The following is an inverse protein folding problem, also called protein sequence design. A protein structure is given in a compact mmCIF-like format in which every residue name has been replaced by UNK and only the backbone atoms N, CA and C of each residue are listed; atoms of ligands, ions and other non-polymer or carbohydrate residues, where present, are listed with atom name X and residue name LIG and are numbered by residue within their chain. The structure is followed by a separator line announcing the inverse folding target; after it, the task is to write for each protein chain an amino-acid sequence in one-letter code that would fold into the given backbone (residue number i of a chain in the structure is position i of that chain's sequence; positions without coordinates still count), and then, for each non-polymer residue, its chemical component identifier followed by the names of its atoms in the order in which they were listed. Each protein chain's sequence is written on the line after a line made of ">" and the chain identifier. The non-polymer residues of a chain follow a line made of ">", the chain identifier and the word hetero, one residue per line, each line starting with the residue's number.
data_IF_076026494385
#
_entry.id   IF_076026494385
#
_cell.length_a   1.000
_cell.length_b   1.000
_cell.length_c   1.000
_cell.angle_alpha   90.00
_cell.angle_beta   90.00
_cell.angle_gamma   90.00
#
_symmetry.space_group_name_H-M   'P 1'
#
loop_
_entity.id
_entity.type
_entity.pdbx_description
1 polymer ?
#
# COMPACT_ATOMS: atom_id res chain seq x y z
N UNK A 1 -10.11 -6.91 46.60
CA UNK A 1 -9.44 -7.78 46.19
C UNK A 1 -9.44 -7.90 44.67
N UNK A 2 -8.31 -7.39 44.46
CA UNK A 2 -7.81 -7.47 43.13
C UNK A 2 -7.21 -8.58 42.55
N UNK A 3 -8.46 -9.54 41.55
CA UNK A 3 -8.18 -10.94 40.67
C UNK A 3 -6.92 -10.41 39.92
N UNK A 4 -5.78 -11.12 40.13
CA UNK A 4 -4.93 -11.54 39.34
C UNK A 4 -4.81 -12.48 38.22
N UNK A 5 -5.16 -12.32 37.37
CA UNK A 5 -4.97 -12.85 35.87
C UNK A 5 -4.07 -12.79 35.49
N UNK A 6 -3.63 -14.18 34.84
CA UNK A 6 -2.40 -14.38 34.15
C UNK A 6 -2.96 -15.26 32.55
N UNK A 7 -1.95 -14.86 31.75
CA UNK A 7 -1.96 -14.99 30.09
C UNK A 7 -1.49 -16.21 30.01
N UNK A 8 -2.19 -17.23 29.30
CA UNK A 8 -1.66 -19.00 29.12
C UNK A 8 -2.05 -18.79 27.13
N UNK A 9 -1.22 -20.16 26.70
CA UNK A 9 -1.71 -19.53 25.21
C UNK A 9 -2.54 -20.97 25.16
N UNK A 10 -3.25 -21.12 24.18
CA UNK A 10 -4.27 -22.37 23.67
C UNK A 10 -3.55 -23.34 23.23
N UNK A 11 -3.48 -24.95 23.10
CA UNK A 11 -2.78 -25.82 23.11
C UNK A 11 -2.85 -26.38 21.48
N UNK A 12 -4.24 -26.02 21.15
CA UNK A 12 -4.73 -26.05 19.67
C UNK A 12 -4.58 -25.28 18.91
N UNK A 13 -4.86 -24.10 18.84
CA UNK A 13 -4.47 -23.23 18.11
C UNK A 13 -3.60 -22.03 18.53
N UNK A 14 -3.27 -21.73 19.62
CA UNK A 14 -2.37 -20.93 20.26
C UNK A 14 -2.74 -19.43 20.55
N UNK A 15 -3.76 -19.29 20.60
CA UNK A 15 -4.71 -18.12 20.95
C UNK A 15 -3.84 -17.69 22.37
N UNK A 16 -4.07 -16.33 22.75
CA UNK A 16 -3.81 -15.65 24.52
C UNK A 16 -4.87 -16.00 24.75
N UNK A 17 -5.00 -16.61 25.76
CA UNK A 17 -6.09 -16.27 27.11
C UNK A 17 -5.99 -15.98 28.35
N UNK A 18 -6.66 -15.60 29.23
CA UNK A 18 -6.56 -14.98 30.52
C UNK A 18 -6.93 -15.79 31.35
N UNK A 19 -6.99 -15.96 32.42
CA UNK A 19 -7.51 -16.90 33.28
C UNK A 19 -6.90 -16.25 35.18
N UNK A 20 -7.69 -16.70 35.88
CA UNK A 20 -7.46 -16.22 37.27
C UNK A 20 -6.82 -17.72 38.41
N UNK A 21 -6.08 -16.92 38.83
CA UNK A 21 -5.13 -18.19 39.52
C UNK A 21 -5.87 -19.03 40.25
N UNK A 22 -7.19 -18.80 40.53
CA UNK A 22 -8.11 -19.68 41.28
C UNK A 22 -8.78 -20.74 40.04
N UNK A 23 -8.23 -20.28 38.75
CA UNK A 23 -9.59 -21.16 37.60
C UNK A 23 -7.82 -22.32 37.00
N UNK A 24 -6.70 -22.56 37.87
CA UNK A 24 -6.08 -23.58 37.96
C UNK A 24 -6.91 -24.98 37.97
N UNK A 25 -6.51 -25.58 36.56
CA UNK A 25 -6.75 -27.21 36.46
C UNK A 25 -8.24 -27.22 36.03
N UNK A 26 -8.75 -26.03 35.63
CA UNK A 26 -10.28 -25.96 35.06
C UNK A 26 -10.26 -26.30 33.47
N UNK A 27 -11.21 -26.92 33.23
CA UNK A 27 -11.39 -27.07 31.86
C UNK A 27 -12.10 -25.79 31.82
N UNK A 28 -11.41 -25.15 30.50
CA UNK A 28 -11.99 -23.67 29.80
C UNK A 28 -12.07 -24.36 28.41
N UNK A 29 -13.16 -23.29 27.36
CA UNK A 29 -13.20 -23.60 26.34
C UNK A 29 -12.51 -22.56 25.53
N UNK A 30 -11.77 -22.68 24.66
CA UNK A 30 -11.12 -21.58 23.92
C UNK A 30 -12.12 -20.44 23.21
N UNK A 31 -11.97 -19.12 22.87
CA UNK A 31 -12.57 -18.30 22.52
C UNK A 31 -12.42 -18.56 20.57
N UNK A 32 -11.67 -19.15 20.38
CA UNK A 32 -11.21 -19.02 18.79
C UNK A 32 -11.79 -20.27 18.43
N UNK A 33 -11.06 -21.36 19.06
CA UNK A 33 -11.35 -23.00 18.29
C UNK A 33 -12.02 -23.56 19.09
N UNK A 34 -12.77 -23.16 20.03
CA UNK A 34 -13.86 -23.89 21.01
C UNK A 34 -13.00 -25.23 21.48
N UNK A 35 -12.12 -25.57 21.51
CA UNK A 35 -11.58 -26.88 21.80
C UNK A 35 -11.33 -26.44 23.84
N UNK A 36 -12.02 -27.85 24.49
CA UNK A 36 -11.73 -27.84 25.98
C UNK A 36 -10.34 -27.81 26.22
N UNK A 37 -9.79 -27.30 26.78
CA UNK A 37 -8.65 -27.26 26.91
C UNK A 37 -8.32 -26.64 29.01
N UNK A 38 -7.80 -27.61 29.54
CA UNK A 38 -6.99 -27.41 31.12
C UNK A 38 -5.96 -26.02 31.05
N UNK A 39 -6.53 -25.46 31.86
CA UNK A 39 -5.96 -23.97 32.87
C UNK A 39 -4.47 -24.48 33.07
N UNK A 40 -3.47 -24.39 32.80
CA UNK A 40 -1.78 -24.62 32.84
C UNK A 40 -1.69 -23.90 34.24
N UNK A 41 -0.78 -24.05 35.42
CA UNK A 41 -0.53 -23.89 36.63
C UNK A 41 1.30 -22.95 35.95
N UNK A 42 0.87 -21.37 36.09
CA UNK A 42 1.91 -20.61 35.92
C UNK A 42 3.17 -21.42 36.14
N UNK A 43 4.03 -21.94 35.63
CA UNK A 43 5.72 -22.16 35.65
C UNK A 43 5.93 -21.21 36.66
N UNK A 44 6.80 -21.34 37.99
CA UNK A 44 7.41 -20.61 38.76
C UNK A 44 8.99 -20.45 37.75
N UNK A 45 8.97 -19.05 37.29
CA UNK A 45 10.10 -18.95 36.27
C UNK A 45 11.03 -19.38 36.58
N UNK A 46 11.39 -20.37 36.01
CA UNK A 46 12.84 -21.34 35.71
C UNK A 46 13.86 -20.39 35.23
N UNK A 47 14.62 -19.74 35.70
CA UNK A 47 15.97 -19.80 35.24
C UNK A 47 16.93 -20.61 34.42
N UNK A 48 16.57 -21.10 33.64
CA UNK A 48 17.33 -22.43 32.91
C UNK A 48 18.86 -22.14 32.71
N UNK A 49 20.10 -23.10 33.76
CA UNK A 49 21.37 -22.62 33.05
C UNK A 49 21.44 -23.61 31.63
N UNK A 50 22.25 -22.66 30.32
CA UNK A 50 22.21 -23.29 29.07
C UNK A 50 23.58 -23.92 29.31
N UNK A 51 23.60 -25.11 28.71
CA UNK A 51 24.82 -26.13 28.74
C UNK A 51 26.51 -25.80 28.28
N UNK A 52 27.15 -26.33 28.98
CA UNK A 52 28.65 -26.23 28.46
C UNK A 52 28.52 -26.72 27.40
N UNK A 53 29.48 -26.55 26.15
CA UNK A 53 30.34 -27.37 25.11
C UNK A 53 31.56 -27.59 25.53
N UNK A 54 32.27 -28.11 25.57
CA UNK A 54 33.75 -28.76 25.95
C UNK A 54 35.05 -27.27 25.54
N UNK A 55 35.99 -26.73 26.55
CA UNK A 55 36.97 -27.10 25.94
C UNK A 55 37.76 -26.33 26.98
N UNK A 56 39.16 -26.78 27.24
CA UNK A 56 40.19 -26.82 28.09
C UNK A 56 40.08 -26.74 29.24
N UNK A 57 40.85 -28.09 29.49
CA UNK A 57 42.49 -28.26 30.52
C UNK A 57 42.71 -27.28 31.83
N UNK A 58 42.41 -28.56 33.18
CA UNK A 58 43.68 -28.28 33.89
C UNK A 58 42.91 -27.74 35.13
N UNK A 59 43.08 -29.04 35.90
CA UNK A 59 43.45 -29.13 37.21
C UNK A 59 43.45 -27.95 38.45
N UNK A 60 42.46 -28.79 39.11
CA UNK A 60 42.97 -29.31 41.10
C UNK A 60 41.64 -29.94 41.21
N UNK A 61 41.68 -30.88 41.96
CA UNK A 61 40.86 -31.14 43.13
C UNK A 61 41.38 -30.98 44.48
N UNK A 62 40.30 -30.59 45.16
CA UNK A 62 40.21 -30.67 46.67
C UNK A 62 39.43 -31.11 47.30
N UNK A 63 38.91 -31.88 47.79
CA UNK A 63 37.81 -32.37 48.35
C UNK A 63 37.57 -31.90 49.96
N UNK A 64 36.13 -32.20 50.10
CA UNK A 64 35.78 -32.37 51.82
C UNK A 64 35.06 -30.80 52.55
N UNK A 65 34.19 -30.82 52.57
CA UNK A 65 33.06 -31.04 54.36
C UNK A 65 33.18 -29.78 55.06
N UNK A 66 32.32 -29.73 55.91
CA UNK A 66 32.24 -29.28 57.41
C UNK A 66 31.69 -27.25 57.30
N UNK A 67 30.03 -27.02 57.58
CA UNK A 67 29.35 -25.80 58.25
C UNK A 67 30.35 -25.67 59.52
N UNK A 68 31.12 -24.30 59.23
CA UNK A 68 31.00 -23.06 60.19
C UNK A 68 30.97 -21.43 59.61
N UNK A 69 30.08 -21.15 60.92
CA UNK A 69 29.21 -20.08 60.29
C UNK A 69 30.63 -18.79 60.19
N UNK A 70 30.58 -18.46 59.12
CA UNK A 70 31.03 -17.03 58.86
C UNK A 70 29.89 -15.40 58.47
N UNK A 71 30.31 -14.85 59.40
CA UNK A 71 29.39 -13.05 59.68
C UNK A 71 29.23 -12.79 57.99
N UNK A 72 28.48 -12.61 57.60
CA UNK A 72 27.91 -12.00 56.05
C UNK A 72 28.26 -10.60 55.85
N UNK A 73 29.72 -10.27 55.29
CA UNK A 73 30.09 -9.47 55.18
C UNK A 73 29.42 -9.01 53.51
N UNK A 74 28.86 -7.28 54.32
CA UNK A 74 28.30 -6.97 52.81
C UNK A 74 29.77 -6.23 51.99
N UNK A 75 30.26 -6.88 51.10
CA UNK A 75 31.36 -6.76 50.30
C UNK A 75 30.78 -5.55 49.32
N UNK A 76 31.74 -4.46 49.29
CA UNK A 76 31.44 -2.98 48.55
C UNK A 76 31.21 -3.72 47.23
N UNK A 77 29.87 -3.79 46.66
CA UNK A 77 29.91 -3.58 45.39
C UNK A 77 30.49 -2.73 44.28
N UNK A 78 31.32 -3.78 43.82
CA UNK A 78 31.90 -3.46 42.23
C UNK A 78 31.02 -2.52 41.80
N UNK A 79 31.52 -1.72 40.44
CA UNK A 79 31.12 -1.09 39.57
C UNK A 79 30.57 -1.77 38.47
N UNK A 80 29.29 -1.82 38.47
CA UNK A 80 28.03 -2.55 37.95
C UNK A 80 28.70 -2.69 36.61
N UNK A 81 29.10 -3.78 36.36
CA UNK A 81 29.57 -4.58 34.48
C UNK A 81 29.01 -3.65 33.24
N UNK A 82 28.89 -2.87 32.76
CA UNK A 82 28.27 -2.32 31.80
C UNK A 82 27.35 -3.32 31.12
N UNK A 83 26.17 -3.34 30.83
CA UNK A 83 25.56 -4.38 30.26
C UNK A 83 25.72 -4.38 28.48
N UNK A 84 26.80 -5.13 28.47
CA UNK A 84 27.44 -4.87 26.62
C UNK A 84 25.64 -4.53 25.73
N UNK A 85 25.35 -3.34 26.22
CA UNK A 85 24.63 -2.89 24.84
C UNK A 85 24.76 -3.82 23.43
N UNK A 86 23.48 -4.95 23.45
CA UNK A 86 22.83 -5.38 22.17
C UNK A 86 22.48 -4.79 21.42
N UNK A 87 23.48 -4.59 20.16
CA UNK A 87 23.65 -3.56 19.08
C UNK A 87 22.53 -4.50 18.37
N UNK A 88 21.84 -5.77 18.30
CA UNK A 88 21.07 -6.36 17.34
C UNK A 88 19.90 -5.87 17.39
N UNK A 89 19.09 -5.10 18.35
CA UNK A 89 17.86 -4.31 18.28
C UNK A 89 17.71 -3.46 17.47
N UNK A 90 19.09 -2.68 17.82
CA UNK A 90 19.22 -0.75 17.17
C UNK A 90 18.85 -1.40 15.71
N UNK A 91 20.38 -2.36 15.28
CA UNK A 91 20.46 -2.55 14.14
C UNK A 91 18.99 -2.72 13.37
N UNK A 92 18.19 -3.65 13.74
CA UNK A 92 16.95 -4.26 12.86
C UNK A 92 15.75 -3.29 13.10
N UNK A 93 15.60 -2.50 13.85
CA UNK A 93 14.96 -1.57 13.53
C UNK A 93 15.05 -0.67 12.99
N UNK A 94 16.41 -0.11 12.55
CA UNK A 94 16.88 0.68 11.50
C UNK A 94 16.74 0.02 10.06
N UNK A 95 16.89 -1.17 10.02
CA UNK A 95 16.80 -2.09 8.85
C UNK A 95 15.73 -2.00 8.40
N UNK A 96 14.44 -2.19 9.39
CA UNK A 96 12.77 -2.34 9.39
C UNK A 96 12.31 -0.99 8.52
N UNK A 97 13.26 0.12 9.16
CA UNK A 97 12.70 1.14 9.02
C UNK A 97 12.77 1.42 7.21
N UNK A 98 14.53 0.93 6.93
CA UNK A 98 15.04 1.58 5.14
C UNK A 98 13.93 0.52 4.45
N UNK A 99 13.88 -0.90 4.79
CA UNK A 99 12.94 -1.53 3.99
C UNK A 99 11.32 -0.72 3.78
N UNK A 100 10.96 -0.48 4.88
CA UNK A 100 9.51 0.50 5.14
C UNK A 100 9.68 1.46 3.87
N UNK A 101 10.78 2.54 3.69
CA UNK A 101 10.41 3.60 2.92
C UNK A 101 11.64 3.10 1.73
N UNK A 102 11.65 2.09 1.42
CA UNK A 102 12.68 2.01 0.34
C UNK A 102 11.34 1.50 -0.43
N UNK A 103 10.30 0.43 0.16
CA UNK A 103 9.16 0.11 -0.35
C UNK A 103 8.10 0.62 -0.65
N UNK A 104 7.94 1.92 0.08
CA UNK A 104 6.65 2.77 0.00
C UNK A 104 7.41 3.92 -1.04
N UNK A 105 9.00 4.38 -1.19
CA UNK A 105 9.18 5.31 -1.82
C UNK A 105 9.07 4.58 -3.70
N UNK A 106 9.24 2.95 -3.66
CA UNK A 106 8.51 2.57 -5.09
C UNK A 106 7.03 2.92 -5.21
N UNK A 107 6.32 3.10 -4.09
CA UNK A 107 4.77 3.32 -4.83
C UNK A 107 4.38 4.76 -4.62
N UNK A 108 5.64 5.59 -4.68
CA UNK A 108 5.39 6.91 -5.59
C UNK A 108 5.27 7.28 -6.78
N UNK A 109 6.46 6.22 -7.09
CA UNK A 109 6.92 6.57 -8.65
C UNK A 109 5.75 6.46 -9.58
N UNK A 110 4.57 5.48 -9.22
CA UNK A 110 3.77 5.10 -10.54
C UNK A 110 2.32 5.72 -10.74
N UNK A 111 2.49 7.12 -10.07
CA UNK A 111 1.61 8.05 -10.48
C UNK A 111 1.84 9.35 -10.88
N UNK A 112 2.58 9.61 -11.65
CA UNK A 112 2.91 10.52 -12.51
C UNK A 112 2.80 10.09 -14.10
N UNK A 113 0.93 10.77 -14.39
CA UNK A 113 0.86 10.54 -15.38
C UNK A 113 1.53 11.83 -16.23
N UNK A 114 2.67 11.22 -17.27
CA UNK A 114 3.58 12.43 -18.03
C UNK A 114 2.43 13.15 -18.63
N UNK A 115 1.46 13.83 -18.24
CA UNK A 115 0.58 15.03 -19.06
C UNK A 115 2.13 15.94 -19.60
N UNK A 116 2.23 16.07 -20.32
CA UNK A 116 3.27 17.45 -21.25
C UNK A 116 2.44 18.51 -20.44
N UNK A 117 2.69 19.48 -19.89
CA UNK A 117 2.04 21.02 -20.04
C UNK A 117 1.78 21.50 -20.70
N UNK A 118 0.98 21.93 -20.90
CA UNK A 118 0.36 22.71 -21.95
C UNK A 118 0.96 24.23 -22.06
N UNK A 119 1.74 23.95 -23.29
CA UNK A 119 2.65 25.50 -23.06
C UNK A 119 1.37 26.67 -23.44
N UNK A 120 1.03 26.89 -22.03
CA UNK A 120 0.74 28.25 -22.10
C UNK A 120 1.46 29.02 -21.94
N UNK A 121 0.55 30.62 -23.09
CA UNK A 121 1.58 31.30 -23.69
C UNK A 121 1.82 31.41 -25.37
N UNK A 122 0.73 30.98 -25.97
CA UNK A 122 0.68 31.75 -27.36
C UNK A 122 -0.79 32.10 -27.30
N UNK A 123 -1.85 32.96 -26.85
CA UNK A 123 -2.53 33.93 -27.49
C UNK A 123 -2.31 33.95 -29.15
N UNK A 124 -1.52 32.90 -29.78
CA UNK A 124 -1.40 32.71 -31.09
C UNK A 124 -0.89 32.03 -31.58
N UNK A 125 -1.94 30.55 -32.04
CA UNK A 125 -1.68 29.72 -32.90
C UNK A 125 -3.13 29.55 -33.70
N UNK A 126 -3.30 30.61 -34.47
CA UNK A 126 -4.70 30.00 -34.88
C UNK A 126 -6.35 30.08 -34.08
N UNK A 127 -6.72 31.38 -34.32
CA UNK A 127 -8.48 31.23 -34.47
C UNK A 127 -8.81 30.05 -35.52
N UNK A 128 -7.97 28.90 -35.40
CA UNK A 128 -9.33 28.20 -36.15
C UNK A 128 -10.22 27.38 -35.53
N UNK A 129 -11.62 28.51 -35.91
CA UNK A 129 -13.04 27.96 -35.62
C UNK A 129 -13.09 26.36 -35.13
N UNK A 130 -14.00 26.36 -34.69
CA UNK A 130 -13.79 24.58 -34.13
C UNK A 130 -14.40 23.86 -35.66
N UNK A 131 -15.05 24.52 -35.80
CA UNK A 131 -15.44 24.02 -36.93
C UNK A 131 -14.36 23.50 -37.87
N UNK A 132 -13.13 24.44 -38.32
CA UNK A 132 -11.85 24.09 -39.05
C UNK A 132 -11.34 23.01 -38.26
N UNK A 133 -11.08 22.89 -36.79
CA UNK A 133 -10.68 21.36 -36.15
C UNK A 133 -11.61 20.13 -36.45
N UNK A 134 -12.94 20.34 -36.77
CA UNK A 134 -13.49 19.08 -37.08
C UNK A 134 -13.44 18.59 -38.40
N UNK A 135 -12.87 19.61 -39.44
CA UNK A 135 -12.92 18.79 -40.88
C UNK A 135 -11.39 18.09 -40.84
N UNK A 136 -10.26 18.56 -39.85
CA UNK A 136 -9.55 18.17 -40.07
C UNK A 136 -9.17 16.30 -39.56
N UNK A 137 -8.78 15.82 -40.59
CA UNK A 137 -8.47 14.29 -40.29
C UNK A 137 -7.70 13.91 -39.42
N UNK A 138 -6.64 14.50 -38.90
CA UNK A 138 -5.54 14.82 -37.84
C UNK A 138 -6.28 14.51 -36.30
N UNK A 139 -7.32 15.13 -36.59
CA UNK A 139 -8.28 15.03 -34.83
C UNK A 139 -9.63 14.09 -34.52
N UNK A 140 -9.31 13.62 -33.44
CA UNK A 140 -10.43 13.44 -33.39
C UNK A 140 -11.42 14.43 -32.18
N UNK A 141 -12.65 14.78 -32.30
CA UNK A 141 -13.17 15.20 -30.89
C UNK A 141 -14.09 14.49 -30.15
N UNK A 142 -14.00 14.59 -28.98
CA UNK A 142 -14.42 14.47 -27.87
C UNK A 142 -15.36 15.41 -26.71
N UNK A 143 -16.80 15.54 -26.95
CA UNK A 143 -17.98 16.73 -26.47
C UNK A 143 -18.39 15.66 -25.40
N UNK A 144 -18.41 16.44 -24.42
CA UNK A 144 -18.89 16.17 -23.53
C UNK A 144 -19.96 17.00 -22.60
N UNK A 145 -20.91 16.75 -22.52
CA UNK A 145 -22.24 17.39 -22.49
C UNK A 145 -22.56 17.98 -20.99
N UNK A 146 -23.62 18.74 -20.49
CA UNK A 146 -23.35 18.69 -18.94
C UNK A 146 -24.59 17.51 -18.33
N UNK A 147 -25.13 16.92 -19.53
CA UNK A 147 -26.09 15.33 -18.95
C UNK A 147 -25.01 14.62 -19.04
N UNK A 148 -23.69 14.63 -19.25
CA UNK A 148 -22.33 13.68 -18.82
C UNK A 148 -22.39 12.60 -19.88
N UNK A 149 -22.93 12.81 -20.89
CA UNK A 149 -23.28 12.26 -22.37
C UNK A 149 -22.18 12.28 -22.66
N UNK A 150 -21.13 11.09 -23.81
CA UNK A 150 -20.12 11.37 -24.75
C UNK A 150 -20.24 11.58 -25.54
N UNK A 151 -19.99 12.69 -26.76
CA UNK A 151 -20.41 12.59 -28.28
C UNK A 151 -19.00 12.58 -28.81
N UNK A 152 -18.76 11.61 -30.03
CA UNK A 152 -17.44 11.63 -30.74
C UNK A 152 -18.29 11.73 -31.70
N UNK A 153 -17.23 12.75 -32.35
CA UNK A 153 -17.06 13.45 -33.78
C UNK A 153 -15.79 13.44 -34.43
N UNK A 154 -15.87 12.20 -35.67
CA UNK A 154 -14.46 12.22 -36.69
C UNK A 154 -14.74 13.04 -38.38
N UNK A 155 -13.84 13.01 -38.73
CA UNK A 155 -14.13 13.71 -40.17
C UNK A 155 -14.68 12.58 -41.06
N UNK A 156 -14.34 11.79 -40.83
CA UNK A 156 -15.22 10.37 -42.00
C UNK A 156 -16.81 10.02 -41.77
N UNK A 157 -17.10 10.23 -40.46
CA UNK A 157 -18.53 10.06 -39.79
C UNK A 157 -19.80 11.05 -40.40
N UNK A 158 -19.05 12.51 -40.82
CA UNK A 158 -19.93 13.90 -41.03
C UNK A 158 -20.85 13.58 -39.47
N UNK A 159 -21.66 13.23 -39.08
CA UNK A 159 -22.63 12.95 -37.72
C UNK A 159 -21.47 13.08 -36.37
N UNK A 160 -21.80 13.66 -35.41
CA UNK A 160 -21.81 13.38 -33.88
C UNK A 160 -22.42 11.72 -34.10
N UNK A 161 -21.49 11.10 -32.93
CA UNK A 161 -22.20 9.81 -32.60
C UNK A 161 -21.93 10.12 -31.10
N UNK A 162 -23.13 9.51 -30.56
CA UNK A 162 -23.49 9.38 -28.79
C UNK A 162 -22.70 8.12 -28.30
N UNK A 163 -21.74 7.85 -27.28
CA UNK A 163 -21.49 6.93 -26.76
C UNK A 163 -21.57 7.39 -25.00
N UNK A 164 -22.93 6.53 -24.74
CA UNK A 164 -23.51 6.85 -23.23
C UNK A 164 -22.56 5.73 -22.30
N UNK A 165 -21.95 4.87 -22.70
CA UNK A 165 -20.79 4.24 -22.16
C UNK A 165 -19.74 4.49 -22.23
N UNK A 166 -18.54 4.19 -21.27
CA UNK A 166 -17.34 4.17 -21.22
C UNK A 166 -16.59 2.99 -22.01
N UNK A 167 -17.58 1.75 -22.49
CA UNK A 167 -16.61 1.21 -23.43
C UNK A 167 -17.33 1.28 -24.97
N UNK A 168 -18.24 1.92 -25.09
CA UNK A 168 -18.95 2.55 -26.34
C UNK A 168 -17.77 3.61 -27.27
N UNK A 169 -17.53 4.60 -26.11
CA UNK A 169 -16.62 5.79 -26.02
C UNK A 169 -15.30 5.23 -26.58
N UNK A 170 -14.96 4.07 -26.02
CA UNK A 170 -13.59 3.13 -26.53
C UNK A 170 -13.86 2.71 -27.93
N UNK A 171 -14.72 1.83 -28.03
CA UNK A 171 -15.06 1.79 -29.34
C UNK A 171 -15.23 2.58 -30.63
N UNK A 172 -15.77 3.98 -29.84
CA UNK A 172 -15.70 5.06 -31.24
C UNK A 172 -14.26 5.25 -31.61
N UNK A 173 -14.42 5.79 -30.40
CA UNK A 173 -12.69 6.29 -30.89
C UNK A 173 -11.77 5.23 -31.39
N UNK A 174 -11.66 3.95 -31.18
CA UNK A 174 -11.11 3.18 -32.11
C UNK A 174 -11.61 2.87 -33.44
N UNK A 175 -12.86 2.91 -33.87
CA UNK A 175 -13.31 3.13 -35.07
C UNK A 175 -12.86 4.79 -35.62
N UNK A 176 -12.54 5.58 -35.13
CA UNK A 176 -12.71 6.56 -35.34
C UNK A 176 -11.34 6.33 -36.15
N UNK A 177 -9.91 6.07 -34.87
CA UNK A 177 -8.99 5.89 -35.48
C UNK A 177 -8.68 4.86 -36.92
N UNK A 178 -9.56 3.79 -36.79
CA UNK A 178 -9.24 2.76 -37.90
C UNK A 178 -9.53 3.30 -39.32
N UNK A 179 -10.74 4.20 -39.22
CA UNK A 179 -11.56 4.87 -40.39
C UNK A 179 -10.46 5.59 -41.17
N UNK A 180 -9.25 5.97 -40.85
CA UNK A 180 -8.14 7.06 -41.80
C UNK A 180 -6.96 6.24 -41.49
N UNK A 181 -6.60 4.61 -42.06
CA UNK A 181 -5.50 3.57 -42.05
C UNK A 181 -4.35 4.38 -42.73
N UNK A 182 -4.84 5.44 -43.62
CA UNK A 182 -3.40 5.79 -44.23
C UNK A 182 -3.00 7.13 -43.37
N UNK A 183 -3.43 7.89 -42.66
CA UNK A 183 -2.63 8.54 -41.44
C UNK A 183 -3.53 8.87 -40.41
N UNK A 184 -3.38 7.81 -39.01
CA UNK A 184 -4.14 7.51 -38.16
C UNK A 184 -4.43 8.63 -37.09
N UNK A 185 -5.73 9.53 -36.97
CA UNK A 185 -5.14 10.57 -36.41
C UNK A 185 -4.98 10.70 -34.87
N UNK A 186 -3.65 10.98 -33.98
CA UNK A 186 -2.62 10.62 -33.13
C UNK A 186 -3.57 11.96 -31.92
N UNK A 187 -4.13 13.28 -32.13
CA UNK A 187 -4.39 13.79 -31.52
C UNK A 187 -5.85 13.48 -30.93
N UNK A 188 -6.13 13.89 -29.95
CA UNK A 188 -7.70 13.80 -29.40
C UNK A 188 -7.65 15.48 -28.58
N UNK A 189 -8.96 15.50 -29.08
CA UNK A 189 -9.24 17.06 -28.39
C UNK A 189 -10.72 16.39 -27.66
N UNK A 190 -10.18 17.02 -26.51
CA UNK A 190 -11.45 16.91 -25.43
C UNK A 190 -12.13 17.76 -24.98
N UNK A 191 -13.47 17.96 -25.64
CA UNK A 191 -14.37 19.54 -25.39
C UNK A 191 -15.29 19.30 -24.02
N UNK A 192 -14.92 19.63 -23.09
CA UNK A 192 -15.90 19.23 -22.02
C UNK A 192 -16.88 20.82 -21.09
N UNK A 193 -18.05 20.51 -21.28
CA UNK A 193 -18.57 21.45 -20.84
C UNK A 193 -18.41 21.94 -18.84
N UNK A 194 -18.64 23.33 -18.69
CA UNK A 194 -18.12 23.18 -16.97
C UNK A 194 -18.40 22.86 -16.44
N UNK A 195 -20.05 22.26 -16.60
CA UNK A 195 -21.13 21.23 -15.71
C UNK A 195 -21.08 20.00 -15.66
N UNK A 196 -19.87 19.50 -16.51
CA UNK A 196 -19.71 18.61 -16.50
C UNK A 196 -18.98 17.62 -15.62
N UNK A 197 -19.10 16.47 -14.95
CA UNK A 197 -18.63 15.50 -13.95
C UNK A 197 -17.21 15.28 -14.27
N UNK A 198 -15.94 15.43 -13.53
CA UNK A 198 -14.96 15.32 -13.52
C UNK A 198 -14.36 14.04 -13.52
N UNK A 199 -15.28 12.84 -13.29
CA UNK A 199 -15.18 11.21 -13.61
C UNK A 199 -15.16 11.19 -14.93
N UNK A 200 -15.71 11.76 -15.55
CA UNK A 200 -16.35 11.73 -16.93
C UNK A 200 -15.13 12.29 -18.20
N UNK A 201 -14.66 13.35 -17.74
CA UNK A 201 -13.34 14.08 -18.40
C UNK A 201 -12.45 12.95 -18.04
N UNK A 202 -12.11 12.73 -17.05
CA UNK A 202 -11.06 11.48 -16.86
C UNK A 202 -11.18 10.46 -17.51
N UNK A 203 -12.28 9.78 -17.66
CA UNK A 203 -13.10 8.83 -18.41
C UNK A 203 -12.47 8.48 -20.16
N UNK A 204 -12.61 10.06 -20.57
CA UNK A 204 -12.56 10.33 -21.70
C UNK A 204 -10.90 10.46 -22.36
N UNK A 205 -9.65 11.01 -21.09
CA UNK A 205 -8.64 11.18 -21.63
C UNK A 205 -8.15 9.48 -21.29
N UNK A 206 -8.65 8.82 -20.59
CA UNK A 206 -8.31 7.48 -20.67
C UNK A 206 -8.75 6.58 -21.55
N UNK A 207 -10.07 6.63 -22.22
CA UNK A 207 -10.15 6.03 -23.47
C UNK A 207 -9.46 6.35 -24.29
N UNK A 208 -9.05 7.62 -24.74
CA UNK A 208 -8.11 8.29 -25.90
C UNK A 208 -6.36 7.38 -25.63
N UNK A 209 -5.87 7.23 -24.11
CA UNK A 209 -4.72 6.90 -24.05
C UNK A 209 -4.74 5.08 -24.41
N UNK A 210 -5.99 4.65 -23.94
CA UNK A 210 -6.30 3.01 -23.67
C UNK A 210 -5.85 2.93 -25.61
N UNK A 211 -6.77 3.91 -26.22
CA UNK A 211 -6.69 3.52 -27.98
C UNK A 211 -5.22 4.07 -28.88
N UNK A 212 -4.34 4.70 -27.81
CA UNK A 212 -3.10 5.05 -27.65
C UNK A 212 -3.04 6.40 -28.97
N UNK A 213 -3.94 7.03 -28.65
CA UNK A 213 -3.63 8.91 -28.69
C UNK A 213 -2.57 8.82 -28.33
N UNK A 214 -1.63 9.75 -29.12
CA UNK A 214 0.06 10.09 -28.35
C UNK A 214 -0.43 11.52 -27.76
N UNK A 215 -1.18 12.34 -28.25
CA UNK A 215 -1.33 13.51 -27.59
C UNK A 215 -2.97 13.90 -27.48
N UNK A 216 -3.35 14.47 -25.98
CA UNK A 216 -4.32 14.51 -25.32
C UNK A 216 -4.67 16.46 -25.72
N UNK A 217 -5.40 17.20 -25.90
CA UNK A 217 -5.89 18.49 -25.66
C UNK A 217 -7.24 18.72 -24.94
N UNK A 218 -7.30 19.46 -23.85
CA UNK A 218 -8.82 19.48 -23.20
C UNK A 218 -8.82 20.55 -23.01
N UNK A 219 -9.82 21.09 -23.57
CA UNK A 219 -10.47 22.33 -23.95
C UNK A 219 -11.95 22.48 -22.72
N UNK A 220 -12.20 23.76 -22.29
CA UNK A 220 -13.50 23.49 -21.43
C UNK A 220 -14.65 24.38 -22.18
N UNK A 221 -15.76 24.08 -22.49
CA UNK A 221 -16.52 25.36 -23.40
C UNK A 221 -17.62 25.51 -21.78
N UNK A 222 -18.37 26.94 -22.41
CA UNK A 222 -19.25 27.50 -21.58
C UNK A 222 -20.64 27.55 -22.40
N UNK A 223 -20.80 26.96 -23.70
CA UNK A 223 -21.68 27.24 -24.57
C UNK A 223 -22.65 25.55 -24.51
N UNK A 224 -23.49 25.42 -24.64
CA UNK A 224 -24.79 24.28 -24.53
C UNK A 224 -24.21 23.06 -25.53
#
# INVERSE_FOLDING_TARGET
>A
MSEQLFRFRCSACGDVLSASMDMIGAEIKCANCATRLEVPAPAKARTAPIGEDDDATGGRRIDDTIADETPVTFGNKGPLEEDELDLTPMVDVTFLLLIFFMVTASFALQKTLETPAPRDDSASSSSRTMEELLDDPDYVVVRIDSYNTFFVTCAAWGDEREAPSRQELLIQIQEARDSNPAAPPGTLLVNAHVNAMHDKVVAALDAGNTVGMNQVKLLTTEEE
#
